data_IF_328408112708
#
_entry.id   IF_328408112708
#
_cell.length_a   1.000
_cell.length_b   1.000
_cell.length_c   1.000
_cell.angle_alpha   90.00
_cell.angle_beta   90.00
_cell.angle_gamma   90.00
#
_symmetry.space_group_name_H-M   'P 1'
#
loop_
_entity.id
_entity.type
_entity.pdbx_description
1 polymer ?
#
# COMPACT_ATOMS: atom_id res chain seq x y z
N UNK A 1 -0.85 17.37 -7.67
CA UNK A 1 0.45 18.13 -8.01
C UNK A 1 1.40 16.74 -7.25
N UNK A 2 2.38 16.27 -8.07
CA UNK A 2 2.79 14.66 -8.10
C UNK A 2 4.05 14.75 -6.92
N UNK A 3 3.79 14.37 -5.58
CA UNK A 3 4.96 13.77 -4.76
C UNK A 3 6.49 13.77 -5.38
N UNK A 4 6.37 12.76 -6.70
CA UNK A 4 7.38 12.66 -6.88
C UNK A 4 8.00 13.54 -7.55
N UNK A 5 7.82 14.01 -8.58
CA UNK A 5 8.25 15.35 -9.03
C UNK A 5 9.01 16.74 -7.93
N UNK A 6 8.07 16.78 -7.05
CA UNK A 6 8.88 17.88 -5.86
C UNK A 6 10.33 16.87 -5.24
N UNK A 7 10.05 15.86 -4.98
CA UNK A 7 11.33 14.91 -4.60
C UNK A 7 12.38 15.06 -5.68
N UNK A 8 11.98 14.36 -6.86
CA UNK A 8 13.26 14.48 -7.57
C UNK A 8 13.39 15.45 -8.35
N UNK A 9 13.21 16.89 -8.05
CA UNK A 9 13.38 18.59 -7.79
C UNK A 9 14.37 18.61 -6.84
N UNK A 10 13.44 18.40 -5.74
CA UNK A 10 14.54 18.37 -4.51
C UNK A 10 15.67 17.68 -4.82
N UNK A 11 16.22 16.65 -5.03
CA UNK A 11 17.19 15.46 -4.94
C UNK A 11 18.41 15.97 -6.36
N UNK A 12 17.74 16.31 -7.29
CA UNK A 12 18.28 16.81 -8.23
C UNK A 12 18.96 18.37 -7.45
N UNK A 13 18.43 19.62 -7.07
CA UNK A 13 18.72 20.93 -6.21
C UNK A 13 20.35 19.83 -5.22
N UNK A 14 20.03 19.08 -4.61
CA UNK A 14 20.99 18.29 -3.36
C UNK A 14 21.82 18.00 -4.16
N UNK A 15 21.60 17.17 -5.19
CA UNK A 15 23.01 16.59 -6.31
C UNK A 15 24.07 17.72 -6.46
N UNK A 16 23.24 18.69 -6.94
CA UNK A 16 24.46 19.88 -7.13
C UNK A 16 25.08 20.70 -5.80
N UNK A 17 23.90 20.41 -4.61
CA UNK A 17 25.23 20.98 -3.84
C UNK A 17 26.22 20.14 -3.40
N UNK A 18 25.48 18.85 -3.31
CA UNK A 18 26.78 17.62 -2.77
C UNK A 18 27.58 17.53 -3.77
N UNK A 19 27.37 18.01 -5.26
CA UNK A 19 28.74 18.86 -6.00
C UNK A 19 29.40 19.70 -5.89
N UNK A 20 28.78 20.15 -5.25
CA UNK A 20 29.44 21.78 -4.54
C UNK A 20 30.23 21.96 -3.68
N UNK A 21 29.89 20.65 -2.66
CA UNK A 21 30.20 20.13 -1.73
C UNK A 21 31.61 19.54 -2.10
N UNK A 22 31.77 18.35 -3.30
CA UNK A 22 33.26 17.63 -3.42
C UNK A 22 34.59 18.31 -3.44
N UNK A 23 34.67 19.67 -2.58
CA UNK A 23 35.89 20.32 -2.47
C UNK A 23 35.73 20.31 -1.28
N UNK A 24 35.31 20.08 -0.61
CA UNK A 24 35.64 19.95 1.28
C UNK A 24 35.65 18.10 0.99
N UNK A 25 36.66 18.08 1.50
CA UNK A 25 37.77 17.03 2.33
C UNK A 25 36.65 15.53 2.68
N UNK A 26 36.70 14.83 1.67
CA UNK A 26 36.11 13.33 1.78
C UNK A 26 36.70 12.68 3.35
N UNK A 27 35.97 13.19 4.67
CA UNK A 27 36.04 12.67 5.98
C UNK A 27 35.42 11.68 6.52
N UNK A 28 36.01 10.26 6.67
CA UNK A 28 35.15 9.63 7.17
C UNK A 28 34.51 9.66 8.36
N UNK A 29 33.08 9.73 8.90
CA UNK A 29 32.66 10.09 10.83
C UNK A 29 34.09 9.08 11.36
N UNK A 30 34.13 9.67 12.32
CA UNK A 30 34.85 9.21 13.36
C UNK A 30 34.54 8.83 14.31
N UNK A 31 33.29 9.36 14.64
CA UNK A 31 32.74 9.17 15.68
C UNK A 31 31.10 8.74 15.27
N UNK A 32 30.38 7.95 16.15
CA UNK A 32 28.86 7.81 16.08
C UNK A 32 28.36 8.85 16.07
N UNK A 33 28.30 10.00 16.59
CA UNK A 33 27.33 11.42 16.67
C UNK A 33 27.30 12.31 15.13
N UNK A 34 29.01 11.51 14.47
CA UNK A 34 29.63 12.29 13.10
C UNK A 34 28.64 11.13 11.74
N UNK A 35 28.61 10.13 12.07
CA UNK A 35 27.32 9.28 11.51
C UNK A 35 26.06 9.27 11.85
N UNK A 36 25.78 9.96 12.70
CA UNK A 36 23.94 10.29 12.99
C UNK A 36 23.70 11.63 12.26
N UNK A 37 24.94 12.53 12.39
CA UNK A 37 24.62 13.30 11.61
C UNK A 37 24.66 14.06 10.28
N UNK A 38 25.22 12.80 9.26
CA UNK A 38 25.82 12.77 7.54
C UNK A 38 24.98 12.02 7.30
N UNK A 39 23.74 11.01 8.22
CA UNK A 39 22.80 10.02 7.83
C UNK A 39 21.80 11.37 7.90
N UNK A 40 21.48 11.98 8.66
CA UNK A 40 20.26 12.85 9.00
C UNK A 40 20.38 13.94 7.89
N UNK A 41 21.70 14.41 7.44
CA UNK A 41 22.18 15.79 6.79
C UNK A 41 21.59 14.84 5.02
N UNK A 42 21.43 13.58 5.20
CA UNK A 42 21.00 12.74 4.01
C UNK A 42 19.82 12.29 4.18
N UNK A 43 18.54 13.33 4.73
CA UNK A 43 17.50 12.98 4.73
C UNK A 43 16.79 11.80 5.85
N UNK A 44 18.02 11.17 6.23
CA UNK A 44 16.77 10.00 7.08
C UNK A 44 16.93 10.52 8.29
N UNK A 45 15.51 10.15 9.28
CA UNK A 45 14.93 10.42 10.51
C UNK A 45 16.11 10.43 11.39
N UNK A 46 16.00 11.36 12.33
CA UNK A 46 16.64 10.69 13.47
C UNK A 46 16.69 9.62 14.87
N UNK A 47 15.55 9.70 14.33
CA UNK A 47 15.39 7.72 15.37
C UNK A 47 16.37 7.07 14.12
N UNK A 48 15.84 6.40 12.91
CA UNK A 48 16.42 5.64 11.86
C UNK A 48 18.18 6.01 11.82
N UNK A 49 18.63 7.26 12.20
CA UNK A 49 20.25 7.95 12.47
C UNK A 49 20.67 6.99 13.34
N UNK A 50 19.95 7.28 14.33
CA UNK A 50 20.90 6.86 15.66
C UNK A 50 20.79 5.19 15.47
N UNK A 51 19.89 4.26 15.05
CA UNK A 51 20.26 3.01 14.51
C UNK A 51 20.88 2.04 13.43
N UNK A 52 21.24 3.31 12.56
CA UNK A 52 21.59 3.04 11.63
C UNK A 52 23.00 3.56 11.37
N UNK A 53 23.82 4.84 12.33
CA UNK A 53 24.72 5.00 12.24
C UNK A 53 25.82 3.47 12.81
N UNK A 54 25.76 2.71 14.26
CA UNK A 54 26.73 1.80 14.32
C UNK A 54 26.68 0.65 13.07
N UNK A 55 26.13 0.17 12.58
CA UNK A 55 25.34 -0.54 11.34
C UNK A 55 27.14 -0.66 10.46
N UNK A 56 26.10 0.81 9.73
CA UNK A 56 27.30 1.81 8.64
C UNK A 56 28.64 1.91 9.37
N UNK A 57 29.10 2.33 10.71
CA UNK A 57 30.55 2.19 10.79
C UNK A 57 31.06 0.59 11.25
N UNK A 58 30.34 -0.18 11.37
CA UNK A 58 30.66 -1.40 11.10
C UNK A 58 30.99 -1.42 9.63
N UNK A 59 30.01 -1.42 9.28
CA UNK A 59 30.51 -2.20 7.66
C UNK A 59 31.35 -1.27 6.93
N UNK A 60 31.48 0.08 7.52
CA UNK A 60 32.63 0.82 6.84
C UNK A 60 34.33 0.40 6.94
N UNK A 61 34.26 -0.42 8.53
CA UNK A 61 35.30 -1.13 9.18
C UNK A 61 36.09 -2.24 8.33
N UNK A 62 34.68 -2.75 8.02
CA UNK A 62 34.82 -3.90 6.84
C UNK A 62 35.37 -3.53 5.28
N UNK A 63 34.82 -2.54 4.94
CA UNK A 63 34.77 -2.06 3.48
C UNK A 63 36.35 -1.23 3.39
N UNK A 64 36.80 -0.29 4.69
CA UNK A 64 37.93 0.28 3.88
C UNK A 64 37.32 2.02 4.08
N UNK A 65 38.10 2.96 4.22
CA UNK A 65 38.08 3.99 4.39
C UNK A 65 37.26 4.40 2.96
N UNK A 66 36.87 5.70 3.12
CA UNK A 66 36.52 6.40 2.00
C UNK A 66 34.70 6.03 1.48
N UNK A 67 34.50 4.48 2.06
CA UNK A 67 33.18 4.09 1.94
C UNK A 67 32.33 5.11 2.23
N UNK A 68 32.24 5.30 3.61
CA UNK A 68 31.40 6.19 3.95
C UNK A 68 30.01 7.03 3.32
N UNK A 69 30.65 7.33 2.30
CA UNK A 69 29.63 8.07 1.30
C UNK A 69 28.81 7.32 0.68
N UNK A 70 29.40 6.22 0.48
CA UNK A 70 28.33 5.15 -0.45
C UNK A 70 27.35 4.43 0.66
N UNK A 71 28.30 4.12 1.50
CA UNK A 71 27.27 3.46 2.61
C UNK A 71 25.95 4.38 2.71
N UNK A 72 26.37 5.80 2.86
CA UNK A 72 24.91 6.37 3.65
C UNK A 72 23.70 6.92 2.80
N UNK A 73 24.87 6.64 0.88
CA UNK A 73 24.00 7.09 -0.18
C UNK A 73 23.00 5.72 -0.31
N UNK A 74 23.54 4.84 0.23
CA UNK A 74 23.01 3.22 -0.01
C UNK A 74 21.69 3.31 0.84
N UNK A 75 21.64 3.56 2.01
CA UNK A 75 21.01 4.08 2.55
C UNK A 75 19.60 4.41 2.68
N UNK A 76 20.02 5.40 2.13
CA UNK A 76 18.86 6.58 1.62
C UNK A 76 18.03 5.96 0.81
N UNK A 77 18.74 5.62 -0.44
CA UNK A 77 17.92 5.02 -1.22
C UNK A 77 16.88 3.59 -0.82
N UNK A 78 17.65 2.71 0.26
CA UNK A 78 17.05 1.41 0.40
C UNK A 78 16.13 1.96 0.86
N UNK A 79 15.69 3.34 2.15
CA UNK A 79 15.02 3.78 2.65
C UNK A 79 13.82 4.17 1.83
N UNK A 80 14.25 5.28 0.91
CA UNK A 80 13.41 5.63 0.08
C UNK A 80 12.43 5.03 -0.91
N UNK A 81 13.09 3.82 -1.01
CA UNK A 81 12.22 2.36 -1.75
C UNK A 81 11.62 1.44 -1.56
N UNK A 82 11.67 1.75 -0.08
CA UNK A 82 11.01 0.96 1.37
C UNK A 82 9.31 2.05 1.34
N UNK A 83 9.85 3.09 1.42
CA UNK A 83 8.74 4.04 1.38
C UNK A 83 7.82 4.14 0.42
N UNK A 84 8.11 3.67 -0.70
CA UNK A 84 7.83 3.78 -1.76
C UNK A 84 6.73 2.44 -1.95
N UNK A 85 7.42 1.43 -1.85
CA UNK A 85 6.10 -0.09 -1.54
C UNK A 85 5.64 -0.20 -0.56
N UNK A 86 5.61 0.54 0.54
CA UNK A 86 4.52 0.58 1.65
C UNK A 86 3.47 1.55 1.24
N UNK A 87 4.01 2.38 0.50
CA UNK A 87 2.48 3.70 -0.15
C UNK A 87 2.02 2.79 -1.79
N UNK A 88 2.41 1.80 -2.15
CA UNK A 88 2.01 0.71 -3.49
C UNK A 88 0.56 -0.11 -2.62
N UNK A 89 1.48 -0.77 -1.29
CA UNK A 89 0.67 -1.82 -0.67
C UNK A 89 -0.33 -1.39 0.08
N UNK A 90 -0.54 0.20 0.40
CA UNK A 90 -1.49 1.00 1.02
C UNK A 90 -2.76 1.30 0.10
N UNK A 91 -2.48 1.29 -0.88
CA UNK A 91 -3.24 1.90 -2.15
C UNK A 91 -3.93 0.44 -2.64
N UNK A 92 -3.19 -0.36 -2.58
CA UNK A 92 -3.95 -1.73 -3.11
C UNK A 92 -4.53 -2.19 -2.05
N UNK A 93 -4.74 -2.15 -0.99
CA UNK A 93 -5.58 -2.43 0.41
C UNK A 93 -6.40 -1.30 0.20
N UNK A 94 -6.46 0.19 -0.48
CA UNK A 94 -7.97 0.73 -0.21
C UNK A 94 -8.79 0.13 -1.52
N UNK A 95 -7.92 -0.27 -2.94
CA UNK A 95 -8.63 -1.23 -3.68
C UNK A 95 -9.17 -2.43 -3.13
N UNK A 96 -8.81 -3.11 -2.70
CA UNK A 96 -9.41 -4.40 -1.71
C UNK A 96 -10.30 -4.37 -1.29
N UNK A 97 -10.32 -2.98 -0.27
CA UNK A 97 -11.43 -2.61 0.44
C UNK A 97 -12.82 -2.14 -0.48
N UNK A 98 -12.81 -1.42 -1.25
CA UNK A 98 -13.33 -1.34 -2.70
C UNK A 98 -14.20 -1.74 -2.77
N UNK A 99 -13.30 -3.31 -3.90
CA UNK A 99 -14.27 -4.32 -3.89
C UNK A 99 -14.92 -5.00 -3.40
N UNK A 100 -14.84 -5.10 -2.31
CA UNK A 100 -15.00 -5.77 -0.96
C UNK A 100 -16.52 -5.02 -0.95
N UNK A 101 -16.54 -3.50 -0.48
CA UNK A 101 -17.51 -2.87 -0.75
C UNK A 101 -18.56 -3.01 -1.44
N UNK A 102 -18.40 -3.13 -3.10
CA UNK A 102 -19.00 -3.38 -4.43
C UNK A 102 -19.68 -4.61 -4.25
N UNK A 103 -18.87 -5.45 -4.25
CA UNK A 103 -19.52 -7.20 -3.76
C UNK A 103 -20.63 -7.43 -3.08
N UNK A 104 -20.32 -6.72 -1.90
CA UNK A 104 -21.29 -6.94 -0.46
C UNK A 104 -22.44 -5.58 -0.85
N UNK A 105 -22.48 -4.64 -1.87
CA UNK A 105 -23.79 -4.47 -2.53
C UNK A 105 -24.14 -5.20 -3.38
N UNK A 106 -23.24 -6.00 -4.48
CA UNK A 106 -24.34 -6.96 -5.37
C UNK A 106 -24.78 -7.83 -4.56
N UNK A 107 -24.53 -8.42 -3.95
CA UNK A 107 -25.39 -9.33 -2.91
C UNK A 107 -26.49 -8.92 -1.98
N UNK A 108 -26.24 -7.90 -1.93
CA UNK A 108 -27.91 -6.95 -1.88
C UNK A 108 -28.64 -6.94 -2.11
N UNK A 109 -28.45 -6.48 -3.93
CA UNK A 109 -28.79 -6.92 -4.91
C UNK A 109 -29.74 -7.86 -5.16
N UNK A 110 -28.64 -9.31 -5.33
CA UNK A 110 -29.37 -10.16 -6.19
C UNK A 110 -30.22 -11.22 -4.58
N UNK A 111 -29.97 -10.73 -3.08
CA UNK A 111 -31.13 -11.11 -2.48
C UNK A 111 -32.29 -9.87 -2.53
N UNK A 112 -32.66 -9.27 -3.09
CA UNK A 112 -33.37 -8.49 -3.74
C UNK A 112 -34.55 -9.03 -4.78
N UNK A 113 -33.37 -9.23 -5.91
CA UNK A 113 -33.82 -10.36 -7.29
C UNK A 113 -34.34 -11.73 -6.62
N UNK A 114 -33.93 -11.77 -5.96
CA UNK A 114 -34.78 -13.01 -5.01
C UNK A 114 -36.03 -13.95 -4.26
N UNK A 115 -35.67 -12.30 -4.00
CA UNK A 115 -37.26 -11.62 -3.30
C UNK A 115 -38.63 -11.56 -4.41
N UNK A 116 -38.01 -10.64 -5.28
CA UNK A 116 -38.73 -10.13 -6.65
C UNK A 116 -39.87 -11.44 -7.39
N UNK A 117 -38.39 -12.42 -7.58
CA UNK A 117 -38.51 -14.31 -7.83
C UNK A 117 -39.26 -14.80 -6.98
N UNK A 118 -39.44 -14.56 -5.88
CA UNK A 118 -40.57 -15.53 -5.07
C UNK A 118 -42.27 -14.76 -5.28
N UNK A 119 -41.98 -13.59 -5.24
CA UNK A 119 -43.65 -12.85 -5.17
C UNK A 119 -44.25 -13.52 -6.69
N UNK A 120 -43.31 -13.38 -8.01
CA UNK A 120 -43.86 -13.49 -9.25
C UNK A 120 -44.14 -15.61 -9.20
N UNK A 121 -43.13 -16.16 -8.67
CA UNK A 121 -43.90 -17.37 -8.61
C UNK A 121 -44.81 -17.61 -7.87
N UNK A 122 -45.39 -17.34 -6.65
CA UNK A 122 -46.46 -16.60 -6.11
C UNK A 122 -47.75 -16.41 -6.41
N UNK A 123 -47.54 -15.01 -7.29
CA UNK A 123 -48.37 -14.75 -8.47
C UNK A 123 -48.90 -15.48 -9.85
N UNK A 124 -47.83 -16.23 -10.21
CA UNK A 124 -47.78 -17.57 -11.24
C UNK A 124 -48.75 -18.90 -10.92
N UNK A 125 -48.40 -18.84 -9.96
CA UNK A 125 -49.01 -20.13 -8.70
C UNK A 125 -50.83 -20.12 -8.94
N UNK A 126 -51.23 -18.84 -8.06
CA UNK A 126 -52.28 -18.09 -8.41
C UNK A 126 -53.39 -17.63 -9.43
N UNK A 127 -52.34 -18.00 -10.60
CA UNK A 127 -52.73 -17.43 -12.21
C UNK A 127 -53.58 -18.90 -12.74
N UNK A 128 -52.69 -19.79 -11.74
CA UNK A 128 -52.74 -21.54 -12.65
C UNK A 128 -54.60 -22.01 -11.88
N UNK A 129 -55.10 -22.28 -13.07
CA UNK A 129 -56.72 -22.47 -12.75
C UNK A 129 -56.61 -23.40 -12.16
N UNK A 130 -57.32 -23.85 -11.01
CA UNK A 130 -57.73 -24.70 -10.11
C UNK A 130 -58.15 -25.89 -11.08
N UNK A 131 -57.84 -26.95 -11.40
CA UNK A 131 -58.64 -27.99 -11.95
C UNK A 131 -59.65 -28.40 -11.66
N UNK A 132 -60.86 -28.61 -11.72
CA UNK A 132 -62.05 -28.62 -10.63
C UNK A 132 -62.06 -29.96 -10.63
N UNK A 133 -62.28 -30.29 -8.71
CA UNK A 133 -62.02 -31.52 -8.38
C UNK A 133 -63.88 -31.88 -9.18
N UNK A 134 -63.40 -32.89 -9.99
CA UNK A 134 -65.00 -33.63 -10.16
C UNK A 134 -64.86 -34.66 -9.03
N UNK A 135 -65.81 -34.55 -7.91
CA UNK A 135 -66.21 -35.54 -7.21
C UNK A 135 -68.02 -35.09 -7.19
N UNK A 136 -68.44 -35.83 -7.98
CA UNK A 136 -70.23 -36.40 -8.29
C UNK A 136 -70.63 -37.50 -8.08
N UNK A 137 -70.97 -38.40 -8.01
CA UNK A 137 -70.91 -39.83 -7.96
C UNK A 137 -71.63 -40.82 -7.26
N UNK A 138 -71.98 -40.48 -6.04
CA UNK A 138 -72.85 -40.66 -5.13
C UNK A 138 -74.68 -40.82 -5.52
N UNK A 139 -75.14 -42.01 -6.19
CA UNK A 139 -76.71 -41.89 -5.88
C UNK A 139 -76.77 -43.33 -5.49
N UNK A 140 -77.21 -44.11 -4.65
CA UNK A 140 -78.05 -45.34 -4.47
C UNK A 140 -79.60 -45.53 -5.79
N UNK A 141 -79.11 -46.84 -5.93
CA UNK A 141 -80.37 -47.46 -5.87
C UNK A 141 -80.04 -48.59 -6.70
#
# INVERSE_FOLDING_TARGET
>A
MDLRSLWRRWWQGEARRAAGAKASRRIDPKRIGDWEAQIVAAGIGEEWAARLAPRLAEAQRELGSGSSPALIRGAALALAMQAESQAHVERNLRDVREVERLLGAFTGELAKLDEVLEVLAAYAQRMRPQKPNGSSGHLLH
#
